data_IF_094667030833
#
_entry.id   IF_094667030833
#
_cell.length_a   1.000
_cell.length_b   1.000
_cell.length_c   1.000
_cell.angle_alpha   90.00
_cell.angle_beta   90.00
_cell.angle_gamma   90.00
#
_symmetry.space_group_name_H-M   'P 1'
#
loop_
_entity.id
_entity.type
_entity.pdbx_description
1 polymer ?
#
# COMPACT_ATOMS: atom_id res chain seq x y z
N UNK A 1 -10.52 -13.40 -31.50
CA UNK A 1 -10.90 -13.65 -30.03
C UNK A 1 -9.77 -13.48 -29.63
N UNK A 2 -9.31 -12.00 -29.43
CA UNK A 2 -7.73 -12.34 -28.63
C UNK A 2 -7.84 -12.22 -27.34
N UNK A 3 -7.19 -12.91 -26.85
CA UNK A 3 -6.71 -12.86 -24.97
C UNK A 3 -5.81 -12.00 -24.89
N UNK A 4 -5.98 -11.31 -24.48
CA UNK A 4 -5.56 -10.12 -23.97
C UNK A 4 -4.93 -10.41 -22.38
N UNK A 5 -4.14 -11.45 -22.58
CA UNK A 5 -2.70 -11.76 -21.64
C UNK A 5 -1.93 -10.03 -20.86
N UNK A 6 -2.71 -9.66 -20.34
CA UNK A 6 -1.88 -8.90 -19.15
C UNK A 6 -0.23 -9.20 -19.10
N UNK A 7 0.86 -9.03 -19.95
CA UNK A 7 1.96 -9.02 -19.95
C UNK A 7 2.74 -8.34 -18.80
N UNK A 8 2.91 -8.62 -17.79
CA UNK A 8 3.35 -8.32 -16.21
C UNK A 8 4.49 -7.55 -16.35
N UNK A 9 3.77 -6.14 -16.86
CA UNK A 9 5.24 -4.75 -16.95
C UNK A 9 5.92 -4.41 -15.36
N UNK A 10 6.77 -4.60 -15.69
CA UNK A 10 7.69 -4.75 -14.46
C UNK A 10 7.82 -3.33 -14.11
N UNK A 11 7.18 -2.90 -13.28
CA UNK A 11 7.00 -1.32 -12.41
C UNK A 11 8.00 -1.71 -11.64
N UNK A 12 9.29 -1.61 -11.41
CA UNK A 12 9.94 -1.98 -9.89
C UNK A 12 10.07 -1.21 -8.67
N UNK A 13 8.62 -1.23 -8.26
CA UNK A 13 8.34 -0.91 -6.72
C UNK A 13 8.41 -2.00 -5.99
N UNK A 14 9.02 -1.97 -4.96
CA UNK A 14 9.86 -3.26 -4.10
C UNK A 14 9.05 -4.28 -4.02
N UNK A 15 9.48 -5.00 -4.94
CA UNK A 15 8.29 -6.58 -4.82
C UNK A 15 8.68 -7.36 -3.82
N UNK A 16 9.23 -6.97 -2.42
CA UNK A 16 9.98 -8.09 -1.47
C UNK A 16 8.96 -8.66 -0.60
N UNK A 17 7.64 -8.55 -0.41
CA UNK A 17 6.80 -8.96 0.40
C UNK A 17 5.46 -9.46 0.01
N UNK A 18 5.18 -8.76 -1.33
CA UNK A 18 3.73 -9.50 -1.36
C UNK A 18 3.21 -10.34 -2.45
N UNK A 19 4.43 -11.10 -3.64
CA UNK A 19 4.07 -11.29 -4.76
C UNK A 19 4.36 -13.04 -4.72
N UNK A 20 4.67 -13.57 -3.50
CA UNK A 20 5.46 -14.88 -3.58
C UNK A 20 4.17 -15.68 -2.85
N UNK A 21 2.77 -15.23 -2.20
CA UNK A 21 1.94 -16.09 -1.32
C UNK A 21 0.64 -16.19 -2.48
N UNK A 22 0.38 -15.38 -3.54
CA UNK A 22 -0.86 -15.97 -4.45
C UNK A 22 -1.03 -16.83 -5.65
N UNK A 23 0.45 -17.26 -5.97
CA UNK A 23 0.56 -17.77 -7.54
C UNK A 23 0.95 -19.42 -7.32
N UNK A 24 -0.18 -20.22 -6.18
CA UNK A 24 -0.54 -21.60 -5.96
C UNK A 24 -1.42 -22.34 -6.68
N UNK A 25 -1.07 -22.58 -8.00
CA UNK A 25 -2.05 -23.33 -8.56
C UNK A 25 -3.48 -22.98 -8.50
N UNK A 26 -4.16 -22.22 -9.50
CA UNK A 26 -5.44 -23.17 -9.55
C UNK A 26 -5.28 -24.50 -10.77
N UNK A 27 -5.51 -25.67 -10.20
CA UNK A 27 -5.49 -26.53 -10.88
C UNK A 27 -6.73 -26.91 -11.19
N UNK A 28 -6.69 -27.17 -12.93
CA UNK A 28 -7.67 -28.15 -13.51
C UNK A 28 -8.82 -28.99 -12.32
N UNK A 29 -10.14 -28.21 -12.32
CA UNK A 29 -11.26 -29.02 -12.17
C UNK A 29 -12.22 -28.24 -13.11
N UNK A 30 -12.07 -29.46 -14.30
CA UNK A 30 -13.48 -29.98 -15.37
C UNK A 30 -14.38 -29.83 -14.78
N UNK A 31 -15.94 -29.38 -15.87
CA UNK A 31 -17.01 -29.35 -15.66
C UNK A 31 -17.59 -28.65 -14.62
N UNK A 32 -17.87 -27.26 -14.98
CA UNK A 32 -18.96 -26.68 -15.02
C UNK A 32 -18.91 -25.01 -15.86
N UNK A 33 -19.50 -25.03 -17.14
CA UNK A 33 -19.70 -23.53 -17.65
C UNK A 33 -19.82 -22.60 -17.15
N UNK A 34 -18.98 -22.33 -15.71
CA UNK A 34 -18.81 -21.27 -14.72
C UNK A 34 -17.87 -20.09 -15.62
N UNK A 35 -18.13 -19.23 -16.80
CA UNK A 35 -17.28 -17.79 -17.31
C UNK A 35 -16.56 -17.84 -16.28
N UNK A 36 -15.11 -18.14 -16.40
CA UNK A 36 -14.42 -17.51 -14.80
C UNK A 36 -14.02 -16.05 -15.30
N UNK A 37 -14.23 -14.75 -14.16
CA UNK A 37 -14.60 -13.93 -14.76
C UNK A 37 -12.61 -13.68 -14.59
N UNK A 38 -12.03 -13.11 -15.44
CA UNK A 38 -10.82 -12.91 -15.13
C UNK A 38 -10.22 -11.60 -14.14
N UNK A 39 -9.79 -12.00 -13.47
CA UNK A 39 -9.12 -11.32 -11.97
C UNK A 39 -8.53 -10.24 -12.25
N UNK A 40 -7.88 -9.70 -13.22
CA UNK A 40 -6.94 -8.94 -14.32
C UNK A 40 -7.53 -8.56 -15.32
N UNK A 41 -7.80 -6.92 -15.53
CA UNK A 41 -8.20 -6.26 -16.74
C UNK A 41 -7.32 -5.44 -17.27
N UNK A 42 -7.13 -5.40 -18.56
CA UNK A 42 -6.84 -4.05 -19.28
C UNK A 42 -8.15 -2.61 -18.93
N UNK A 43 -8.42 -1.85 -17.76
CA UNK A 43 -9.01 -0.91 -17.78
C UNK A 43 -9.16 -0.14 -18.81
N UNK A 44 -9.32 0.69 -19.84
CA UNK A 44 -9.25 1.90 -20.01
C UNK A 44 -9.85 3.17 -19.40
N UNK A 45 -9.16 4.74 -19.03
CA UNK A 45 -8.41 5.24 -20.51
C UNK A 45 -6.55 5.08 -20.32
N UNK A 46 -6.28 4.31 -19.35
CA UNK A 46 -4.68 4.41 -19.38
C UNK A 46 -3.98 3.01 -19.70
N UNK A 47 -4.43 2.37 -20.20
CA UNK A 47 -3.91 0.95 -20.71
C UNK A 47 -3.10 0.00 -19.54
N UNK A 48 -3.56 0.28 -18.40
CA UNK A 48 -3.13 -0.07 -17.45
C UNK A 48 -3.36 -1.66 -16.70
N UNK A 49 -2.75 -3.04 -16.75
CA UNK A 49 -3.35 -4.10 -16.20
C UNK A 49 -3.53 -3.69 -14.61
N UNK A 50 -5.01 -3.51 -14.22
CA UNK A 50 -5.56 -3.24 -13.29
C UNK A 50 -6.31 -4.66 -12.65
N UNK A 51 -6.51 -4.48 -11.17
CA UNK A 51 -7.41 -5.24 -10.83
C UNK A 51 -8.99 -5.25 -11.57
N UNK A 52 -9.53 -6.46 -12.09
CA UNK A 52 -11.18 -6.71 -12.44
C UNK A 52 -12.02 -6.14 -11.47
N UNK A 53 -12.65 -4.99 -11.44
CA UNK A 53 -13.65 -4.57 -10.60
C UNK A 53 -14.95 -5.75 -10.67
N UNK A 54 -15.16 -6.13 -11.57
CA UNK A 54 -16.15 -7.36 -11.62
C UNK A 54 -15.43 -8.76 -11.18
N UNK A 55 -14.53 -8.77 -10.64
CA UNK A 55 -14.24 -9.88 -10.17
C UNK A 55 -14.56 -10.30 -8.70
N UNK A 56 -15.04 -11.42 -8.05
CA UNK A 56 -15.48 -12.21 -7.07
C UNK A 56 -15.04 -10.92 -6.06
N UNK A 57 -16.35 -10.35 -5.19
CA UNK A 57 -16.14 -9.60 -4.15
C UNK A 57 -15.45 -10.03 -2.92
N UNK A 58 -15.56 -11.28 -2.65
CA UNK A 58 -14.48 -11.74 -1.72
C UNK A 58 -13.20 -11.44 -2.03
N UNK A 59 -12.33 -11.73 -3.45
CA UNK A 59 -11.43 -11.57 -3.42
C UNK A 59 -10.92 -10.00 -3.42
N UNK A 60 -11.73 -9.34 -4.02
CA UNK A 60 -11.39 -7.97 -3.77
C UNK A 60 -11.15 -7.87 -2.49
N UNK A 61 -12.00 -7.86 -1.46
CA UNK A 61 -12.03 -7.59 -0.16
C UNK A 61 -11.10 -7.99 0.54
N UNK A 62 -10.79 -9.49 0.42
CA UNK A 62 -9.43 -10.29 0.72
C UNK A 62 -8.17 -9.67 0.49
N UNK A 63 -7.99 -9.58 -1.08
CA UNK A 63 -6.41 -8.83 -1.34
C UNK A 63 -6.49 -7.26 -0.73
N UNK A 64 -7.63 -6.12 -0.96
CA UNK A 64 -7.53 -5.30 -0.45
C UNK A 64 -7.11 -5.16 1.37
N UNK A 65 -7.91 -5.69 2.03
CA UNK A 65 -7.95 -5.54 3.77
C UNK A 65 -6.98 -5.90 3.84
N UNK A 66 -6.35 -7.66 3.80
CA UNK A 66 -5.43 -8.77 4.31
C UNK A 66 -3.78 -7.44 3.49
N UNK A 67 -4.00 -7.32 2.26
CA UNK A 67 -2.42 -6.61 1.68
C UNK A 67 -1.73 -5.50 2.13
N UNK A 68 -3.13 -4.45 2.32
CA UNK A 68 -2.83 -2.96 2.35
C UNK A 68 -3.11 -2.79 4.22
N UNK A 69 -4.15 -2.96 4.19
CA UNK A 69 -4.92 -2.51 5.75
C UNK A 69 -3.87 -3.20 6.61
N UNK A 70 -3.85 -4.66 6.72
CA UNK A 70 -3.04 -5.29 7.82
C UNK A 70 -1.89 -4.97 8.04
N UNK A 71 -0.92 -5.05 7.39
CA UNK A 71 0.43 -4.14 7.72
C UNK A 71 0.46 -3.05 8.36
N UNK A 72 -0.36 -2.22 7.75
CA UNK A 72 -0.55 -1.23 8.23
C UNK A 72 -1.06 -0.80 9.46
N UNK A 73 -1.83 -1.86 9.91
CA UNK A 73 -2.88 -1.52 11.31
C UNK A 73 -1.58 -2.11 12.50
N UNK A 74 -0.81 -3.38 11.94
CA UNK A 74 0.45 -4.12 13.01
C UNK A 74 1.30 -3.02 12.71
N UNK A 75 2.03 -2.65 11.67
CA UNK A 75 2.71 -1.35 12.08
C UNK A 75 2.99 0.17 12.70
N UNK A 76 1.49 0.50 12.41
CA UNK A 76 0.86 1.99 13.38
C UNK A 76 0.91 1.45 14.47
N UNK A 77 0.25 0.16 15.35
CA UNK A 77 0.09 0.50 16.43
C UNK A 77 1.46 0.04 17.20
N UNK A 78 2.32 -0.84 16.34
CA UNK A 78 3.64 -1.09 17.18
C UNK A 78 4.43 0.20 17.09
N UNK A 79 3.68 1.24 16.42
CA UNK A 79 5.00 2.36 16.56
C UNK A 79 4.44 3.18 17.43
N UNK A 80 3.06 3.19 17.76
CA UNK A 80 2.02 3.71 18.74
C UNK A 80 2.50 3.04 19.84
N UNK A 81 2.52 1.99 20.26
CA UNK A 81 2.91 1.26 21.93
C UNK A 81 4.03 2.01 22.37
N UNK A 82 5.25 2.10 21.39
CA UNK A 82 6.67 2.75 21.86
C UNK A 82 6.96 4.20 21.79
N UNK A 83 5.70 5.17 21.11
CA UNK A 83 5.85 6.47 21.03
C UNK A 83 4.61 6.34 22.60
N UNK A 84 3.92 6.13 22.84
CA UNK A 84 3.60 6.22 24.28
C UNK A 84 4.36 5.70 25.66
N UNK A 85 5.30 4.48 24.99
CA UNK A 85 6.34 4.24 26.66
C UNK A 85 7.18 4.75 26.43
N UNK A 86 7.69 5.88 25.60
CA UNK A 86 8.69 7.14 25.76
C UNK A 86 7.87 8.12 26.68
N UNK A 87 6.68 8.39 25.94
CA UNK A 87 6.09 9.69 26.51
C UNK A 87 6.04 9.01 28.03
N UNK A 88 5.17 7.98 28.42
CA UNK A 88 5.24 7.58 29.74
C UNK A 88 6.58 7.96 30.52
N UNK A 89 7.22 6.96 30.13
CA UNK A 89 8.82 7.38 30.88
C UNK A 89 9.46 8.46 31.20
N UNK A 90 9.25 9.75 30.06
CA UNK A 90 9.40 11.20 30.25
C UNK A 90 8.55 11.71 31.56
N UNK A 91 7.63 11.32 31.10
CA UNK A 91 6.43 12.17 32.40
C UNK A 91 6.40 11.57 33.55
N UNK A 92 6.57 10.35 33.25
CA UNK A 92 6.65 9.70 34.77
C UNK A 92 7.52 9.63 36.11
N UNK A 93 9.17 9.48 35.27
CA UNK A 93 10.03 8.86 35.96
C UNK A 93 11.01 10.07 35.92
N UNK A 94 10.87 11.45 34.75
CA UNK A 94 11.65 12.53 34.88
C UNK A 94 13.31 12.08 34.35
N UNK A 95 13.21 10.74 33.80
CA UNK A 95 14.61 9.87 33.50
C UNK A 95 15.60 10.99 31.98
N UNK A 96 16.80 11.46 32.50
CA UNK A 96 17.23 11.76 31.23
C UNK A 96 17.83 9.93 30.57
N UNK A 97 17.19 10.06 29.73
CA UNK A 97 17.22 9.16 28.36
C UNK A 97 18.77 8.64 27.81
N UNK A 98 19.85 7.67 27.81
CA UNK A 98 20.15 7.31 28.12
C UNK A 98 20.79 7.70 26.41
N UNK A 99 21.87 8.09 26.07
CA UNK A 99 22.72 8.15 24.84
C UNK A 99 22.06 7.47 23.63
N UNK A 100 22.05 6.05 23.91
CA UNK A 100 22.22 5.27 22.92
C UNK A 100 20.91 5.05 22.47
N UNK A 101 19.79 5.25 23.72
CA UNK A 101 18.41 5.32 23.54
C UNK A 101 17.53 6.25 23.14
N UNK A 102 18.49 7.65 23.52
CA UNK A 102 17.75 8.63 21.86
C UNK A 102 18.51 8.33 20.34
N UNK A 103 19.27 7.81 20.32
CA UNK A 103 19.56 7.52 18.70
C UNK A 103 18.71 6.46 18.61
N UNK A 104 18.21 5.70 19.21
CA UNK A 104 17.03 4.56 19.06
C UNK A 104 15.24 5.23 18.89
N UNK A 105 15.20 5.82 19.70
CA UNK A 105 14.21 6.98 19.30
C UNK A 105 14.13 7.84 18.28
N UNK A 106 15.43 8.80 18.12
CA UNK A 106 15.04 9.40 16.68
C UNK A 106 15.09 8.51 15.50
N UNK A 107 15.86 7.43 15.29
CA UNK A 107 15.15 6.65 14.25
C UNK A 107 13.62 5.73 14.22
N UNK A 108 13.24 5.56 15.27
CA UNK A 108 11.81 5.14 15.64
C UNK A 108 11.13 6.37 15.03
N UNK A 109 11.22 7.65 15.29
CA UNK A 109 10.50 8.61 15.16
C UNK A 109 10.58 8.96 13.74
N UNK A 110 11.99 8.76 13.27
CA UNK A 110 11.97 8.35 11.38
C UNK A 110 11.68 7.97 10.50
N UNK A 111 11.51 6.46 11.29
CA UNK A 111 10.23 5.89 10.55
C UNK A 111 9.28 5.20 10.93
N UNK A 112 8.34 6.23 11.81
CA UNK A 112 6.95 7.02 12.16
C UNK A 112 6.90 8.17 10.82
N UNK A 113 7.62 9.04 10.81
CA UNK A 113 7.73 10.25 9.78
C UNK A 113 7.36 9.43 8.63
N UNK A 114 8.37 8.31 7.93
CA UNK A 114 8.11 7.96 6.89
C UNK A 114 6.56 7.31 6.60
N UNK A 115 6.32 6.14 7.81
CA UNK A 115 5.01 5.86 8.24
C UNK A 115 4.17 6.69 7.81
N UNK A 116 3.85 8.09 8.45
CA UNK A 116 2.77 8.72 8.16
C UNK A 116 2.89 9.57 6.78
N UNK A 117 3.90 9.55 6.12
CA UNK A 117 4.12 10.24 4.55
C UNK A 117 3.35 8.80 3.57
N UNK A 118 4.04 7.93 4.17
CA UNK A 118 3.30 7.00 3.15
C UNK A 118 2.18 6.93 3.22
N UNK A 119 1.32 6.77 4.62
CA UNK A 119 -0.30 7.07 4.56
C UNK A 119 -0.75 8.12 4.08
N UNK A 120 -0.55 9.12 3.97
CA UNK A 120 -0.93 10.89 3.34
C UNK A 120 -0.24 10.49 1.54
N UNK A 121 -0.09 9.42 1.06
CA UNK A 121 0.35 9.51 -0.90
C UNK A 121 -0.49 7.86 -0.77
N UNK A 122 -0.58 7.04 0.14
CA UNK A 122 -1.45 5.92 0.15
C UNK A 122 -2.81 5.88 0.31
N UNK A 123 -3.28 6.48 1.10
CA UNK A 123 -4.84 6.64 1.68
C UNK A 123 -5.54 7.49 0.54
N UNK A 124 -5.06 8.31 -0.02
CA UNK A 124 -6.01 9.03 -1.55
C UNK A 124 -6.42 8.31 -1.98
N UNK A 125 -5.88 7.07 -2.69
CA UNK A 125 -6.33 6.02 -3.58
C UNK A 125 -7.55 5.16 -2.73
N UNK A 126 -7.43 4.28 -2.20
CA UNK A 126 -8.18 3.69 -2.05
C UNK A 126 -9.90 4.93 -1.31
N UNK A 127 -9.48 5.51 -0.64
CA UNK A 127 -10.67 6.28 0.19
C UNK A 127 -11.72 7.11 -1.28
N UNK A 128 -10.42 7.44 -2.52
CA UNK A 128 -11.24 8.27 -3.58
C UNK A 128 -12.15 7.11 -4.48
N UNK A 129 -11.12 6.28 -4.99
CA UNK A 129 -11.70 4.62 -5.53
C UNK A 129 -13.45 4.07 -4.81
N UNK A 130 -13.08 4.33 -3.51
CA UNK A 130 -14.41 3.30 -2.61
C UNK A 130 -15.44 4.90 -2.89
N UNK A 131 -15.03 6.40 -2.65
CA UNK A 131 -16.15 7.10 -2.26
C UNK A 131 -17.11 7.79 -3.35
N UNK A 132 -15.93 8.10 -4.57
CA UNK A 132 -15.54 8.82 -5.74
C UNK A 132 -15.49 8.34 -6.72
N UNK A 133 -16.57 7.49 -7.14
CA UNK A 133 -16.19 6.58 -8.22
C UNK A 133 -16.35 7.26 -9.76
N UNK A 134 -17.74 8.35 -9.33
CA UNK A 134 -18.45 9.30 -10.60
C UNK A 134 -17.20 9.98 -10.95
N UNK A 135 -16.67 10.54 -10.09
CA UNK A 135 -16.22 12.17 -10.15
C UNK A 135 -14.53 11.59 -10.54
N UNK A 136 -14.06 10.49 -10.38
CA UNK A 136 -13.06 10.22 -11.17
C UNK A 136 -13.37 10.16 -12.91
N UNK A 137 -14.14 9.60 -12.89
CA UNK A 137 -14.65 9.33 -14.50
C UNK A 137 -14.81 10.50 -15.15
N UNK A 138 -15.20 11.87 -14.47
CA UNK A 138 -15.82 13.15 -14.79
C UNK A 138 -14.61 14.14 -15.08
N UNK A 139 -13.40 13.84 -13.92
CA UNK A 139 -12.37 14.96 -13.32
C UNK A 139 -11.43 14.18 -14.00
N UNK A 140 -10.11 14.31 -14.96
CA UNK A 140 -9.07 13.51 -15.39
C UNK A 140 -8.19 13.93 -14.19
N UNK A 141 -8.29 15.52 -13.97
CA UNK A 141 -7.07 16.35 -12.75
C UNK A 141 -7.41 15.54 -11.63
N UNK A 142 -8.36 15.05 -11.02
CA UNK A 142 -8.10 13.92 -9.79
C UNK A 142 -7.12 12.90 -9.87
N UNK A 143 -7.31 12.39 -10.90
CA UNK A 143 -6.68 11.58 -11.43
C UNK A 143 -4.81 11.47 -11.23
N UNK A 144 -4.83 12.57 -12.09
CA UNK A 144 -3.57 13.04 -12.13
C UNK A 144 -3.01 13.54 -10.81
N UNK A 145 -3.85 13.97 -9.83
CA UNK A 145 -3.14 14.56 -8.46
C UNK A 145 -2.92 13.28 -7.33
N UNK A 146 -4.18 12.28 -8.08
CA UNK A 146 -3.54 11.36 -7.06
C UNK A 146 -2.37 10.58 -7.51
N UNK A 147 -1.62 10.30 -8.45
CA UNK A 147 -1.19 9.53 -9.38
C UNK A 147 0.58 10.44 -8.94
N UNK A 148 0.59 11.59 -8.58
CA UNK A 148 1.51 12.79 -8.33
C UNK A 148 2.15 12.75 -6.66
N UNK A 149 0.65 12.54 -5.93
CA UNK A 149 0.98 12.30 -4.85
C UNK A 149 1.60 10.67 -4.82
N UNK A 150 1.36 9.10 -5.01
CA UNK A 150 1.88 8.22 -5.15
C UNK A 150 3.42 8.27 -5.57
N UNK A 151 3.95 9.82 -6.92
CA UNK A 151 5.09 9.33 -7.48
C UNK A 151 6.09 10.19 -6.92
N UNK A 152 5.29 11.73 -5.33
CA UNK A 152 6.00 11.81 -4.41
C UNK A 152 6.67 11.01 -3.24
N UNK A 153 5.81 9.98 -2.77
CA UNK A 153 6.01 8.65 -1.98
C UNK A 153 6.67 8.22 -2.64
N UNK A 154 6.97 7.63 -3.49
CA UNK A 154 8.22 6.82 -4.18
C UNK A 154 9.37 7.78 -4.14
N UNK A 155 9.34 8.90 -4.26
CA UNK A 155 10.90 9.36 -4.03
C UNK A 155 11.40 10.16 -3.25
N UNK A 156 10.65 10.24 -1.74
CA UNK A 156 11.15 10.08 -0.41
C UNK A 156 12.17 9.33 0.23
N UNK A 157 12.00 8.01 -0.47
CA UNK A 157 12.62 6.95 0.08
C UNK A 157 14.72 6.90 0.53
N UNK A 158 15.15 7.30 -0.97
CA UNK A 158 16.50 7.78 -1.11
C UNK A 158 17.01 9.04 -0.33
N UNK A 159 16.34 9.90 -0.46
CA UNK A 159 16.62 10.81 0.68
C UNK A 159 17.00 10.72 2.19
N UNK A 160 15.60 10.29 2.36
CA UNK A 160 15.86 9.72 4.20
C UNK A 160 17.08 8.91 4.64
N UNK A 161 17.50 8.02 3.74
CA UNK A 161 18.72 7.30 3.44
C UNK A 161 20.35 7.96 3.55
N UNK A 162 19.89 9.14 2.55
CA UNK A 162 21.65 10.20 2.02
C UNK A 162 22.30 11.10 3.34
N UNK A 163 20.59 11.88 3.74
CA UNK A 163 21.07 12.59 5.06
C UNK A 163 21.60 11.64 6.05
N UNK A 164 21.54 10.72 5.74
CA UNK A 164 22.11 9.79 7.42
C UNK A 164 22.71 8.85 7.23
N UNK A 165 23.85 9.36 6.22
CA UNK A 165 24.73 8.04 6.07
C UNK A 165 25.95 8.62 6.61
#
# INVERSE_FOLDING_TARGET
MGSNRCVNLNLAIPKLFYVRIFQRHGGHAAGENLKAIPTFATVPPFGGCLYNPNADALFRLSHGVLGVYLPFAVTGTAYLTIFVEIFRSRLVTGQKLTASMKRRVSIAQMLFAAFVWFCLTYLPQPILTASFKDVYLQHPVSYFLVRLALSFGASINPVSITYFG
#
